data_IF_294178010328
#
_entry.id   IF_294178010328
#
_cell.length_a   1.000
_cell.length_b   1.000
_cell.length_c   1.000
_cell.angle_alpha   90.00
_cell.angle_beta   90.00
_cell.angle_gamma   90.00
#
_symmetry.space_group_name_H-M   'P 1'
#
loop_
_entity.id
_entity.type
_entity.pdbx_description
1 polymer ?
#
# COMPACT_ATOMS: atom_id res chain seq x y z
N UNK A 1 -13.09 7.85 28.51
CA UNK A 1 -12.22 8.13 27.20
C UNK A 1 -11.43 6.87 27.06
N UNK A 2 -11.77 6.37 26.06
CA UNK A 2 -10.59 4.69 26.04
C UNK A 2 -9.47 5.08 24.97
N UNK A 3 -8.43 4.98 25.59
CA UNK A 3 -7.67 5.03 24.91
C UNK A 3 -7.73 4.02 23.46
N UNK A 4 -7.58 4.51 22.74
CA UNK A 4 -7.92 3.48 21.48
C UNK A 4 -6.09 3.66 21.28
N UNK A 5 -5.94 2.24 21.52
CA UNK A 5 -4.00 2.28 20.58
C UNK A 5 -3.95 2.99 19.30
N UNK A 6 -3.61 4.03 18.79
CA UNK A 6 -3.29 4.37 17.75
C UNK A 6 -2.88 3.43 16.66
N UNK A 7 -3.49 2.19 16.77
CA UNK A 7 -2.89 1.24 16.02
C UNK A 7 -3.37 0.23 15.67
N UNK A 8 -5.05 0.23 16.20
CA UNK A 8 -6.06 -0.38 15.93
C UNK A 8 -6.91 -0.21 14.50
N UNK A 9 -7.69 -0.73 14.16
CA UNK A 9 -8.49 -0.40 12.81
C UNK A 9 -9.94 0.00 13.88
N UNK A 10 -9.89 1.31 13.25
CA UNK A 10 -11.78 1.62 14.33
C UNK A 10 -12.15 0.86 14.24
N UNK A 11 -13.14 1.13 15.19
CA UNK A 11 -14.12 0.05 15.60
C UNK A 11 -15.70 0.55 13.82
N UNK A 12 -15.54 1.22 13.50
CA UNK A 12 -16.60 1.70 12.54
C UNK A 12 -16.35 1.23 11.49
N UNK A 13 -14.86 0.66 10.63
CA UNK A 13 -14.36 -0.19 9.94
C UNK A 13 -14.05 -1.75 10.41
N UNK A 14 -14.42 -2.17 11.21
CA UNK A 14 -14.46 -3.44 11.46
C UNK A 14 -15.70 -4.37 11.23
N UNK A 15 -15.30 -5.50 10.09
CA UNK A 15 -16.50 -5.91 9.33
C UNK A 15 -17.55 -6.76 10.16
N UNK A 16 -18.77 -6.73 10.13
CA UNK A 16 -19.88 -7.62 11.10
C UNK A 16 -19.94 -8.75 9.70
N UNK A 17 -19.00 -9.82 9.53
CA UNK A 17 -19.23 -11.59 9.51
C UNK A 17 -20.15 -12.32 9.81
N UNK A 18 -20.92 -12.95 8.72
CA UNK A 18 -21.91 -14.12 9.24
C UNK A 18 -21.52 -15.35 8.36
N UNK A 19 -21.64 -16.49 9.13
CA UNK A 19 -21.11 -18.03 8.89
C UNK A 19 -22.13 -18.95 9.00
N UNK A 20 -22.23 -19.15 7.75
CA UNK A 20 -23.91 -20.03 7.77
C UNK A 20 -23.78 -21.52 8.47
N UNK A 21 -22.55 -21.79 8.93
CA UNK A 21 -22.58 -23.03 9.82
C UNK A 21 -22.66 -22.86 11.35
N UNK A 22 -22.78 -21.50 11.79
CA UNK A 22 -22.64 -20.94 13.15
C UNK A 22 -23.90 -20.59 13.55
N UNK A 23 -25.05 -20.35 12.38
CA UNK A 23 -25.94 -19.23 12.66
C UNK A 23 -27.62 -20.38 12.87
N UNK A 24 -27.51 -21.46 12.54
CA UNK A 24 -29.02 -21.96 12.28
C UNK A 24 -29.57 -21.75 11.22
N UNK A 25 -29.52 -20.61 10.49
CA UNK A 25 -30.16 -20.31 9.29
C UNK A 25 -29.68 -20.78 8.16
N UNK A 26 -30.34 -21.80 7.42
CA UNK A 26 -29.75 -22.28 6.19
C UNK A 26 -30.02 -21.38 4.83
N UNK A 27 -30.16 -19.71 5.04
CA UNK A 27 -30.55 -19.45 4.36
C UNK A 27 -30.43 -17.93 4.50
N UNK A 28 -29.10 -17.38 4.78
CA UNK A 28 -28.43 -16.37 4.81
C UNK A 28 -28.22 -15.04 3.42
N UNK A 29 -28.10 -16.49 2.51
CA UNK A 29 -28.15 -15.61 0.82
C UNK A 29 -29.56 -15.06 0.76
N UNK A 30 -30.34 -14.83 1.63
CA UNK A 30 -31.59 -14.57 1.22
C UNK A 30 -31.96 -13.52 2.49
N UNK A 31 -31.07 -13.44 3.22
CA UNK A 31 -31.25 -12.08 3.94
C UNK A 31 -30.93 -10.73 3.44
N UNK A 32 -31.86 -9.53 4.13
CA UNK A 32 -31.64 -8.60 3.00
C UNK A 32 -30.41 -7.85 3.75
N UNK A 33 -29.50 -7.00 2.98
CA UNK A 33 -28.17 -6.29 3.23
C UNK A 33 -27.01 -7.28 3.68
N UNK A 34 -26.91 -8.68 3.63
CA UNK A 34 -26.19 -9.31 3.47
C UNK A 34 -25.43 -9.92 2.32
N UNK A 35 -24.09 -9.33 1.88
CA UNK A 35 -23.40 -9.75 0.77
C UNK A 35 -22.25 -10.68 0.82
N UNK A 36 -22.42 -12.05 0.30
CA UNK A 36 -21.16 -12.86 0.20
C UNK A 36 -19.92 -12.22 -0.44
N UNK A 37 -18.70 -12.18 1.00
CA UNK A 37 -17.74 -12.28 0.97
C UNK A 37 -16.50 -13.19 0.59
N UNK A 38 -17.60 -14.70 0.64
CA UNK A 38 -16.47 -16.08 0.53
C UNK A 38 -17.46 -17.15 0.69
N UNK A 39 -17.37 -18.02 -0.18
CA UNK A 39 -18.47 -19.16 0.24
C UNK A 39 -18.71 -19.53 1.77
N UNK A 40 -19.94 -19.83 2.18
CA UNK A 40 -20.42 -19.92 3.57
C UNK A 40 -20.41 -18.30 4.33
N UNK A 41 -19.54 -17.34 3.93
CA UNK A 41 -18.99 -16.09 4.92
C UNK A 41 -20.05 -14.93 4.20
N UNK A 42 -20.73 -14.59 5.10
CA UNK A 42 -21.72 -13.12 4.69
C UNK A 42 -20.80 -11.88 4.99
N UNK A 43 -21.24 -10.55 4.96
CA UNK A 43 -20.76 -9.49 5.42
C UNK A 43 -22.37 -8.26 5.24
N UNK A 44 -22.09 -7.75 6.61
CA UNK A 44 -23.23 -6.80 6.41
C UNK A 44 -22.43 -5.73 6.25
N UNK A 45 -22.72 -5.12 5.31
CA UNK A 45 -22.71 -3.25 4.97
C UNK A 45 -23.53 -2.51 5.36
N UNK A 46 -22.51 -0.96 5.55
CA UNK A 46 -23.50 -0.06 5.91
C UNK A 46 -23.89 0.83 4.99
N UNK A 47 -24.88 1.67 4.75
CA UNK A 47 -25.23 2.04 3.65
C UNK A 47 -24.42 3.73 3.62
N UNK A 48 -24.51 3.76 5.13
CA UNK A 48 -24.18 5.51 4.44
C UNK A 48 -22.13 5.77 4.60
N UNK A 49 -21.59 4.96 4.29
CA UNK A 49 -20.12 4.71 3.76
C UNK A 49 -19.44 5.55 2.55
N UNK A 50 -18.41 6.20 3.06
CA UNK A 50 -17.72 6.17 1.82
C UNK A 50 -17.14 5.03 0.88
N UNK A 51 -16.43 5.38 -0.37
CA UNK A 51 -16.13 4.59 -1.04
C UNK A 51 -15.12 3.77 -0.91
N UNK A 52 -13.99 4.28 -0.25
CA UNK A 52 -13.34 3.35 0.32
C UNK A 52 -13.67 3.10 1.72
N UNK A 53 -13.90 3.49 2.56
CA UNK A 53 -14.42 2.76 3.62
C UNK A 53 -15.24 1.50 3.66
N UNK A 54 -16.17 1.21 2.76
CA UNK A 54 -16.82 0.13 1.98
C UNK A 54 -15.81 -0.71 1.58
N UNK A 55 -15.12 0.12 0.45
CA UNK A 55 -13.37 -1.57 -0.35
C UNK A 55 -13.16 -1.86 1.14
N UNK A 56 -12.50 -0.73 2.30
CA UNK A 56 -11.52 -1.38 3.41
C UNK A 56 -12.50 -2.46 4.22
N UNK A 57 -13.68 -2.23 4.66
CA UNK A 57 -14.65 -3.20 5.44
C UNK A 57 -14.20 -4.24 4.32
N UNK A 58 -14.98 -4.75 3.12
CA UNK A 58 -14.93 -5.91 2.68
C UNK A 58 -13.74 -6.55 2.28
N UNK A 59 -12.43 -5.77 2.07
CA UNK A 59 -10.94 -6.31 2.21
C UNK A 59 -10.70 -7.19 3.19
N UNK A 60 -11.19 -6.29 4.41
CA UNK A 60 -10.60 -6.72 5.94
C UNK A 60 -11.69 -8.11 5.86
N UNK A 61 -12.87 -7.80 5.90
CA UNK A 61 -13.99 -9.01 6.03
C UNK A 61 -13.10 -9.86 5.34
N UNK A 62 -12.71 -10.01 3.90
CA UNK A 62 -12.19 -11.09 3.22
C UNK A 62 -11.16 -11.68 3.99
N UNK A 63 -10.44 -10.93 4.32
CA UNK A 63 -9.32 -11.60 4.81
C UNK A 63 -9.28 -12.17 6.03
N UNK A 64 -10.25 -11.61 7.15
CA UNK A 64 -10.57 -12.60 8.85
C UNK A 64 -11.35 -13.84 8.19
N UNK A 65 -12.54 -13.34 7.11
CA UNK A 65 -13.42 -14.99 6.70
C UNK A 65 -12.03 -15.90 6.16
N UNK A 66 -11.15 -15.69 5.81
CA UNK A 66 -9.98 -16.19 4.99
C UNK A 66 -9.32 -17.26 5.96
N UNK A 67 -8.80 -16.65 7.17
CA UNK A 67 -8.27 -16.85 8.40
C UNK A 67 -8.95 -17.68 8.80
N UNK A 68 -10.31 -17.45 9.25
CA UNK A 68 -10.96 -18.37 10.41
C UNK A 68 -11.60 -19.22 9.54
N UNK A 69 -11.59 -19.44 7.86
CA UNK A 69 -12.11 -20.10 7.78
C UNK A 69 -11.11 -21.54 6.98
N UNK A 70 -9.46 -21.11 7.50
CA UNK A 70 -8.42 -22.05 6.78
C UNK A 70 -7.84 -22.09 8.66
N UNK A 71 -8.07 -23.31 9.25
CA UNK A 71 -7.64 -23.84 10.56
C UNK A 71 -6.36 -23.94 10.72
N UNK A 72 -5.59 -24.39 9.53
CA UNK A 72 -4.19 -25.10 9.61
C UNK A 72 -3.51 -23.65 8.94
N UNK A 73 -3.98 -22.40 8.40
CA UNK A 73 -3.68 -21.09 8.70
C UNK A 73 -2.83 -20.53 9.66
N UNK A 74 -1.47 -19.96 10.05
CA UNK A 74 -1.27 -19.21 11.00
C UNK A 74 -1.32 -17.77 11.40
N UNK A 75 -1.03 -16.97 10.37
CA UNK A 75 -1.64 -15.85 10.02
C UNK A 75 -1.76 -15.28 8.57
N UNK A 76 -2.33 -14.25 8.98
CA UNK A 76 -2.23 -13.37 7.94
C UNK A 76 -0.51 -13.11 7.36
N UNK A 77 -0.61 -12.24 5.89
CA UNK A 77 0.88 -12.19 5.47
C UNK A 77 0.71 -11.26 4.41
N UNK A 78 1.59 -10.06 3.64
CA UNK A 78 1.59 -9.74 2.72
C UNK A 78 0.68 -8.51 2.90
N UNK A 79 0.03 -8.15 1.66
CA UNK A 79 -1.34 -7.25 1.19
C UNK A 79 -2.48 -7.35 2.82
N UNK A 80 -2.97 -8.48 3.45
CA UNK A 80 -3.29 -8.98 4.01
C UNK A 80 -3.13 -8.37 5.33
N UNK A 81 -1.64 -9.01 5.67
CA UNK A 81 -1.54 -8.26 7.28
C UNK A 81 -1.15 -6.82 6.83
N UNK A 82 -0.31 -6.37 5.82
CA UNK A 82 -0.43 -4.70 5.43
C UNK A 82 -1.86 -4.04 5.59
N UNK A 83 -2.61 -4.57 5.71
CA UNK A 83 -4.20 -3.94 5.60
C UNK A 83 -4.78 -4.02 7.08
N UNK A 84 -4.29 -5.18 7.88
CA UNK A 84 -4.84 -5.22 9.14
C UNK A 84 -3.83 -3.84 9.88
N UNK A 85 -2.37 -4.27 10.12
CA UNK A 85 -1.77 -3.19 10.04
C UNK A 85 -2.11 -1.43 9.83
N UNK A 86 -2.87 -1.37 9.09
CA UNK A 86 -3.08 -0.08 8.10
C UNK A 86 -2.07 0.57 7.73
N UNK A 87 -1.13 -0.21 7.17
CA UNK A 87 0.13 0.17 5.99
C UNK A 87 -1.19 1.08 4.59
N UNK A 88 -0.18 1.55 4.38
CA UNK A 88 -0.41 2.55 2.98
C UNK A 88 0.06 1.49 2.03
N UNK A 89 -1.17 1.42 1.16
CA UNK A 89 -0.54 0.34 -0.35
C UNK A 89 -1.26 1.37 -1.52
N UNK A 90 -1.02 0.94 -2.76
CA UNK A 90 -1.37 1.60 -4.44
C UNK A 90 -2.51 0.64 -4.03
N UNK A 91 -2.33 -0.62 -4.42
CA UNK A 91 -4.05 -1.46 -4.34
C UNK A 91 -4.70 -1.67 -3.72
N UNK A 92 -5.83 -0.76 -3.68
CA UNK A 92 -7.09 -0.57 -3.40
C UNK A 92 -8.13 -2.07 -2.66
N UNK A 93 -7.89 -2.87 -3.70
CA UNK A 93 -8.73 -4.37 -3.29
C UNK A 93 -7.83 -5.23 -3.60
N UNK A 94 -6.76 -5.68 -2.49
CA UNK A 94 -5.98 -6.22 -2.21
C UNK A 94 -6.09 -8.05 -2.22
N UNK A 95 -5.70 -8.69 -2.64
CA UNK A 95 -5.80 -10.17 -2.61
C UNK A 95 -5.62 -10.98 -1.10
N UNK A 96 -6.36 -11.78 -1.04
CA UNK A 96 -5.91 -12.16 0.46
C UNK A 96 -4.59 -13.01 0.68
N UNK A 97 -4.03 -13.05 1.66
CA UNK A 97 -2.81 -13.95 1.91
C UNK A 97 -3.04 -14.35 3.00
N UNK A 98 -2.81 -15.90 3.28
CA UNK A 98 -2.64 -16.81 4.48
C UNK A 98 -1.22 -17.28 4.20
N UNK A 99 -0.30 -17.14 5.32
CA UNK A 99 0.88 -18.30 5.77
C UNK A 99 0.35 -19.39 6.33
N UNK A 100 0.46 -20.74 5.83
CA UNK A 100 0.30 -22.16 6.05
C UNK A 100 1.54 -22.65 6.51
N UNK A 101 1.92 -23.86 7.40
CA UNK A 101 2.94 -24.34 7.84
C UNK A 101 3.60 -25.59 6.98
N UNK A 102 2.69 -25.83 5.73
CA UNK A 102 2.68 -26.70 4.47
C UNK A 102 1.84 -26.71 3.41
N UNK A 103 2.44 -26.95 2.69
CA UNK A 103 1.86 -26.64 0.90
C UNK A 103 0.69 -26.81 1.03
N UNK A 104 -0.19 -25.91 0.69
CA UNK A 104 -1.51 -26.30 0.69
C UNK A 104 -2.19 -26.97 -0.83
N UNK A 105 -2.78 -28.07 -0.99
CA UNK A 105 -3.69 -28.21 -2.51
C UNK A 105 -3.76 -27.53 -3.00
N UNK A 106 -4.68 -26.66 -2.83
CA UNK A 106 -5.26 -25.34 -3.54
C UNK A 106 -4.80 -24.00 -3.57
N UNK A 107 -3.54 -23.62 -3.76
CA UNK A 107 -3.39 -22.64 -3.39
C UNK A 107 -3.76 -20.96 -3.63
N UNK A 108 -4.89 -21.23 -4.59
CA UNK A 108 -5.60 -20.17 -5.00
C UNK A 108 -6.57 -20.28 -5.00
N UNK A 109 -7.87 -19.50 -4.71
CA UNK A 109 -9.02 -19.17 -5.11
C UNK A 109 -9.91 -18.08 -5.50
N UNK A 110 -10.79 -17.93 -6.47
CA UNK A 110 -11.46 -16.46 -6.70
C UNK A 110 -12.08 -16.19 -5.52
N UNK A 111 -12.75 -14.78 -5.15
CA UNK A 111 -13.35 -14.80 -4.14
C UNK A 111 -14.45 -13.96 -5.22
N UNK A 112 -15.45 -13.53 -4.48
CA UNK A 112 -16.71 -12.86 -5.78
C UNK A 112 -16.17 -11.50 -5.83
N UNK A 113 -16.48 -10.83 -6.45
CA UNK A 113 -16.21 -9.73 -7.03
C UNK A 113 -17.10 -8.81 -6.89
N UNK A 114 -16.87 -7.23 -6.69
CA UNK A 114 -18.05 -6.26 -5.85
C UNK A 114 -17.63 -5.29 -6.99
N UNK A 115 -18.35 -4.32 -7.12
CA UNK A 115 -18.59 -2.99 -7.40
C UNK A 115 -19.14 -1.73 -6.69
N UNK A 116 -18.28 -1.37 -6.09
CA UNK A 116 -18.34 -0.31 -4.82
C UNK A 116 -19.03 1.18 -5.83
N UNK A 117 -20.42 1.49 -5.85
CA UNK A 117 -20.29 2.58 -6.23
C UNK A 117 -19.90 3.42 -5.62
N UNK A 118 -20.76 5.13 -6.01
CA UNK A 118 -19.74 6.38 -5.04
C UNK A 118 -20.36 6.79 -4.14
N UNK A 119 -22.41 5.71 -4.55
CA UNK A 119 -23.36 6.43 -3.09
C UNK A 119 -23.95 4.79 -3.28
N UNK A 120 -24.43 4.54 -2.17
CA UNK A 120 -25.23 2.97 -2.08
C UNK A 120 -24.04 2.26 -1.50
N UNK A 121 -24.87 0.60 -1.65
CA UNK A 121 -23.94 -0.10 -0.99
C UNK A 121 -23.15 -1.10 -2.03
N UNK A 122 -22.10 -1.57 -1.76
CA UNK A 122 -21.50 -2.23 -2.53
C UNK A 122 -22.10 -3.84 -3.10
N UNK A 123 -22.28 -3.56 -4.50
CA UNK A 123 -23.25 -5.15 -4.52
C UNK A 123 -22.32 -6.23 -5.34
N UNK A 124 -22.16 -7.61 -5.30
CA UNK A 124 -21.67 -8.80 -5.54
C UNK A 124 -21.68 -8.91 -7.30
N UNK A 125 -20.85 -8.95 -7.97
CA UNK A 125 -20.84 -9.04 -9.65
C UNK A 125 -21.22 -9.84 -9.94
N UNK A 126 -22.41 -10.44 -10.20
CA UNK A 126 -22.76 -11.95 -11.34
C UNK A 126 -22.05 -12.73 -12.25
N UNK A 127 -21.64 -11.37 -13.16
CA UNK A 127 -20.78 -11.77 -14.49
C UNK A 127 -19.54 -10.21 -14.36
N UNK A 128 -18.21 -10.66 -13.72
CA UNK A 128 -17.21 -10.02 -13.47
C UNK A 128 -16.78 -9.59 -15.27
N UNK A 129 -16.80 -8.14 -15.83
CA UNK A 129 -16.31 -7.88 -16.42
C UNK A 129 -14.78 -7.89 -16.86
N UNK A 130 -14.51 -7.24 -17.79
CA UNK A 130 -12.83 -7.48 -18.44
C UNK A 130 -11.92 -6.71 -17.34
N UNK A 131 -12.39 -5.53 -17.27
CA UNK A 131 -12.33 -4.25 -15.92
C UNK A 131 -12.01 -4.48 -14.15
N UNK A 132 -12.86 -5.43 -14.06
CA UNK A 132 -13.29 -6.02 -12.76
C UNK A 132 -12.27 -6.54 -11.93
N UNK A 133 -12.07 -6.04 -11.15
CA UNK A 133 -10.58 -6.64 -9.66
C UNK A 133 -11.49 -8.25 -9.58
N UNK A 134 -10.24 -8.97 -9.80
CA UNK A 134 -10.62 -10.36 -9.51
C UNK A 134 -9.62 -10.60 -8.18
N UNK A 135 -10.22 -10.34 -7.31
CA UNK A 135 -9.48 -10.78 -5.40
C UNK A 135 -9.69 -12.26 -5.65
N UNK A 136 -8.04 -12.85 -5.17
CA UNK A 136 -7.68 -14.13 -4.65
C UNK A 136 -7.22 -14.61 -3.45
N UNK A 137 -7.65 -15.64 -3.31
CA UNK A 137 -6.90 -16.09 -1.55
C UNK A 137 -5.67 -16.65 -2.09
N UNK A 138 -4.59 -16.24 -1.52
CA UNK A 138 -3.19 -17.13 -1.58
C UNK A 138 -3.01 -18.04 -0.54
N UNK A 139 -2.78 -19.15 -0.49
CA UNK A 139 -2.27 -19.64 0.68
C UNK A 139 -1.13 -20.23 0.43
N UNK A 140 0.05 -19.89 1.21
CA UNK A 140 1.51 -19.98 1.13
C UNK A 140 2.08 -20.85 2.23
N UNK A 141 2.54 -21.67 1.51
CA UNK A 141 3.31 -22.38 2.25
C UNK A 141 4.96 -21.86 2.65
N UNK A 142 4.79 -20.63 3.83
CA UNK A 142 5.67 -19.99 4.15
C UNK A 142 6.58 -20.26 5.56
N UNK A 143 7.94 -19.90 6.01
CA UNK A 143 8.69 -20.46 6.77
C UNK A 143 8.60 -19.04 7.74
N UNK A 144 7.78 -19.08 8.98
CA UNK A 144 7.01 -17.67 9.40
C UNK A 144 7.42 -17.79 10.95
N UNK A 145 8.60 -17.35 11.66
CA UNK A 145 9.01 -17.98 13.27
C UNK A 145 7.85 -17.27 13.98
N UNK A 146 8.01 -17.40 15.11
CA UNK A 146 6.21 -17.22 16.26
C UNK A 146 6.62 -15.91 16.38
N UNK A 147 7.96 -15.38 16.68
CA UNK A 147 8.32 -13.41 16.79
C UNK A 147 7.93 -12.96 15.31
N UNK A 148 7.67 -13.67 14.37
CA UNK A 148 7.52 -12.77 13.13
C UNK A 148 5.92 -12.69 13.01
N UNK A 149 4.96 -13.03 14.51
CA UNK A 149 3.74 -13.19 14.44
C UNK A 149 3.49 -12.24 15.62
N UNK A 150 2.11 -11.25 15.06
CA UNK A 150 1.84 -10.62 16.00
C UNK A 150 0.44 -10.50 16.18
N UNK A 151 -0.36 -10.28 17.20
CA UNK A 151 -1.92 -9.73 17.10
C UNK A 151 -2.31 -8.70 16.82
N UNK A 152 -2.79 -7.95 15.88
CA UNK A 152 -3.11 -6.54 15.45
C UNK A 152 -4.75 -6.60 15.76
N UNK A 153 -5.91 -6.46 16.74
CA UNK A 153 -6.95 -6.02 16.70
C UNK A 153 -7.78 -7.61 16.66
N UNK A 154 -7.04 -8.31 17.50
CA UNK A 154 -7.65 -9.59 17.49
C UNK A 154 -6.99 -10.44 16.21
N UNK A 155 -6.37 -9.98 15.28
CA UNK A 155 -6.04 -10.75 14.03
C UNK A 155 -4.44 -11.49 14.00
N UNK A 156 -4.29 -12.55 13.82
CA UNK A 156 -2.53 -12.91 13.91
C UNK A 156 -2.51 -12.50 12.61
N UNK A 157 -1.47 -12.15 12.64
CA UNK A 157 -0.67 -11.52 11.17
C UNK A 157 0.65 -11.45 11.43
N UNK A 158 2.08 -10.88 10.25
CA UNK A 158 3.01 -11.01 10.26
C UNK A 158 3.54 -10.07 11.02
N UNK A 159 4.80 -9.54 11.53
CA UNK A 159 5.20 -8.48 12.09
C UNK A 159 5.39 -7.26 10.60
N UNK A 160 5.20 -5.86 10.94
CA UNK A 160 5.20 -4.75 9.92
C UNK A 160 6.49 -4.94 9.35
N UNK A 161 7.82 -5.03 9.51
CA UNK A 161 8.68 -5.56 8.42
C UNK A 161 8.98 -6.77 8.22
N UNK A 162 8.20 -7.90 8.14
CA UNK A 162 8.05 -9.50 7.72
C UNK A 162 6.63 -9.06 6.42
N UNK A 163 6.00 -8.16 6.93
CA UNK A 163 4.80 -7.86 6.04
C UNK A 163 5.23 -7.75 5.03
N UNK A 164 6.04 -6.05 4.83
CA UNK A 164 7.45 -5.84 3.51
C UNK A 164 7.59 -6.68 3.34
N UNK A 165 8.54 -7.74 3.63
CA UNK A 165 9.52 -8.57 2.54
C UNK A 165 8.50 -9.61 2.11
N UNK A 166 7.62 -10.16 2.83
CA UNK A 166 6.70 -11.18 1.96
C UNK A 166 6.47 -10.15 0.86
N UNK A 167 5.28 -8.77 0.75
CA UNK A 167 5.07 -8.21 -0.06
C UNK A 167 5.85 -7.96 -1.42
N UNK A 168 7.08 -7.72 -1.14
CA UNK A 168 8.05 -7.40 -1.98
C UNK A 168 8.61 -8.92 -3.22
N UNK A 169 8.15 -9.67 -2.43
CA UNK A 169 8.50 -11.04 -2.99
C UNK A 169 7.68 -11.20 -4.17
N UNK A 170 6.03 -11.02 -3.78
CA UNK A 170 5.09 -11.44 -4.22
C UNK A 170 4.12 -10.61 -5.18
N UNK A 171 4.23 -9.18 -4.76
CA UNK A 171 3.46 -8.19 -5.18
C UNK A 171 4.33 -7.56 -6.41
N UNK A 172 3.37 -6.68 -7.62
CA UNK A 172 3.67 -6.10 -8.56
C UNK A 172 4.94 -5.31 -7.61
N UNK A 173 6.09 -4.55 -8.24
CA UNK A 173 6.98 -3.62 -7.68
C UNK A 173 6.58 -2.37 -6.80
N UNK A 174 5.91 -1.69 -8.10
CA UNK A 174 4.92 -0.44 -7.07
C UNK A 174 3.73 -0.16 -6.25
N UNK A 175 3.60 -1.91 -6.07
CA UNK A 175 2.62 -1.89 -5.07
C UNK A 175 3.06 -2.26 -3.27
N UNK A 176 4.27 -3.24 -3.83
CA UNK A 176 5.03 -3.43 -2.74
C UNK A 176 6.35 -2.50 -2.35
N UNK A 177 7.00 -1.72 -3.18
CA UNK A 177 7.11 -0.30 -2.60
C UNK A 177 6.47 0.38 -1.83
N UNK A 178 5.42 0.44 -1.91
CA UNK A 178 3.96 1.44 -1.28
C UNK A 178 3.85 1.16 0.17
N UNK A 179 4.04 -0.79 -0.11
CA UNK A 179 3.74 -1.28 0.86
C UNK A 179 5.09 -1.31 2.32
N UNK A 180 6.28 -1.40 1.97
CA UNK A 180 7.74 -1.15 2.00
C UNK A 180 7.66 0.04 2.97
N UNK A 181 7.50 1.16 2.02
CA UNK A 181 7.80 2.75 2.46
C UNK A 181 6.69 3.32 3.59
N UNK A 182 5.58 2.27 3.52
CA UNK A 182 4.57 2.26 4.92
C UNK A 182 5.32 1.56 6.04
N UNK A 183 6.05 0.54 5.95
CA UNK A 183 5.98 -0.33 6.80
C UNK A 183 7.15 0.87 7.91
N UNK A 184 8.29 0.87 6.63
CA UNK A 184 9.29 1.93 7.43
C UNK A 184 8.89 3.07 8.06
N UNK A 185 8.00 4.18 7.47
CA UNK A 185 7.55 4.48 8.48
C UNK A 185 6.24 4.72 9.69
N UNK A 186 6.08 3.25 9.39
CA UNK A 186 5.81 3.06 11.02
C UNK A 186 6.31 2.93 11.57
N UNK A 187 7.61 1.87 11.52
CA UNK A 187 8.63 1.43 12.11
C UNK A 187 10.08 2.16 12.60
N UNK A 188 9.96 2.97 11.85
CA UNK A 188 10.87 4.41 12.43
C UNK A 188 10.42 5.47 12.71
N UNK A 189 8.96 5.84 12.47
CA UNK A 189 8.95 7.06 13.08
C UNK A 189 9.45 8.67 12.33
N UNK A 190 9.58 8.80 11.57
CA UNK A 190 10.64 9.59 10.76
C UNK A 190 9.62 11.11 11.32
N UNK A 191 10.84 12.29 11.88
CA UNK A 191 10.22 13.42 11.82
C UNK A 191 11.68 13.95 10.82
N UNK A 192 10.21 15.05 10.16
CA UNK A 192 10.87 15.67 8.88
C UNK A 192 11.64 16.80 9.54
N UNK A 193 11.59 17.01 10.49
CA UNK A 193 12.37 18.04 11.29
C UNK A 193 13.81 17.93 11.56
N UNK A 194 13.99 16.25 12.25
CA UNK A 194 14.69 15.59 13.17
C UNK A 194 14.77 14.52 12.27
N UNK A 195 15.68 14.07 10.81
CA UNK A 195 15.84 13.43 10.03
C UNK A 195 16.61 12.19 10.51
N UNK A 196 17.31 12.54 11.88
CA UNK A 196 18.23 11.56 12.74
C UNK A 196 18.00 10.99 13.32
N UNK A 197 16.95 11.33 13.89
CA UNK A 197 15.82 10.28 14.80
C UNK A 197 15.69 9.07 14.61
N UNK A 198 15.27 9.08 13.48
CA UNK A 198 14.77 7.54 12.72
C UNK A 198 16.26 6.65 12.04
N UNK A 199 17.29 7.26 11.72
CA UNK A 199 18.82 6.31 11.36
C UNK A 199 19.09 4.88 11.83
N UNK A 200 18.94 4.87 13.32
CA UNK A 200 19.19 3.56 14.07
C UNK A 200 18.43 2.69 14.00
N UNK A 201 16.86 3.31 13.50
CA UNK A 201 15.86 2.26 13.32
C UNK A 201 15.40 1.86 12.32
N UNK A 202 15.93 2.77 11.46
CA UNK A 202 15.93 2.18 9.66
C UNK A 202 17.28 1.81 9.34
N UNK A 203 18.73 1.44 10.08
CA UNK A 203 19.54 0.60 10.21
C UNK A 203 19.02 -0.87 10.77
N UNK A 204 18.39 -1.24 11.63
CA UNK A 204 18.14 -2.31 12.22
C UNK A 204 16.96 -2.65 10.95
N UNK A 205 15.99 -1.70 11.13
CA UNK A 205 14.86 -2.71 9.32
C UNK A 205 15.95 -3.51 8.47
N UNK A 206 16.88 -2.29 7.96
CA UNK A 206 17.64 -2.80 6.85
C UNK A 206 18.25 -4.22 7.18
N UNK A 207 18.40 -4.52 8.44
CA UNK A 207 19.54 -5.54 8.98
C UNK A 207 18.88 -6.62 9.42
N UNK A 208 17.62 -6.25 9.57
CA UNK A 208 16.82 -7.24 9.47
C UNK A 208 16.05 -7.91 8.15
N UNK A 209 15.96 -6.78 7.39
CA UNK A 209 15.55 -7.28 6.14
C UNK A 209 16.76 -8.34 5.28
N UNK A 210 17.97 -7.87 5.27
CA UNK A 210 18.80 -8.18 4.66
C UNK A 210 19.33 -9.57 5.31
N UNK A 211 18.63 -9.98 6.57
CA UNK A 211 18.71 -11.57 7.15
C UNK A 211 18.08 -12.31 6.79
N UNK A 212 16.66 -11.23 6.43
CA UNK A 212 15.39 -12.40 5.82
C UNK A 212 16.19 -12.84 4.03
N UNK A 213 15.91 -11.74 3.71
CA UNK A 213 17.08 -11.81 2.07
C UNK A 213 17.94 -13.05 2.11
N UNK A 214 18.84 -13.42 2.99
CA UNK A 214 19.69 -14.28 3.38
C UNK A 214 19.20 -15.98 3.85
N UNK A 215 17.96 -15.55 4.79
CA UNK A 215 17.53 -16.93 5.22
C UNK A 215 16.46 -17.14 4.07
N UNK A 216 16.19 -16.81 3.15
CA UNK A 216 14.99 -17.28 2.13
C UNK A 216 15.55 -17.16 0.74
N UNK A 217 16.96 -17.52 0.73
CA UNK A 217 17.67 -17.50 -0.25
C UNK A 217 16.95 -18.81 -1.30
N UNK A 218 16.90 -18.02 -2.75
CA UNK A 218 16.13 -19.07 -3.59
C UNK A 218 14.28 -19.39 -3.51
N UNK A 219 13.85 -18.28 -2.59
CA UNK A 219 12.49 -17.75 -2.52
C UNK A 219 12.59 -17.48 -4.00
N UNK A 220 11.34 -17.81 -4.75
CA UNK A 220 11.09 -16.74 -5.98
C UNK A 220 10.38 -15.70 -5.76
N UNK A 221 11.05 -14.47 -6.49
CA UNK A 221 10.92 -13.02 -6.28
C UNK A 221 11.72 -12.49 -5.31
N UNK A 222 12.38 -13.29 -4.82
CA UNK A 222 13.86 -12.57 -3.93
C UNK A 222 14.61 -11.29 -5.05
N UNK A 223 15.14 -11.48 -6.20
CA UNK A 223 15.71 -10.63 -6.79
C UNK A 223 14.89 -8.67 -6.28
N UNK A 224 13.38 -9.11 -7.37
CA UNK A 224 12.64 -7.93 -6.74
C UNK A 224 12.44 -7.34 -5.15
N UNK A 225 12.82 -8.39 -4.28
CA UNK A 225 12.34 -8.29 -3.25
C UNK A 225 13.32 -7.71 -2.64
N UNK A 226 14.61 -7.93 -2.86
CA UNK A 226 15.51 -7.34 -2.87
C UNK A 226 15.73 -6.05 -3.26
N UNK A 227 16.09 -5.72 -4.50
CA UNK A 227 15.28 -4.27 -5.64
C UNK A 227 14.58 -2.99 -5.19
N UNK A 228 13.59 -3.95 -4.43
CA UNK A 228 12.34 -2.66 -3.85
C UNK A 228 12.96 -2.64 -2.61
N UNK A 229 13.64 -3.45 -1.47
CA UNK A 229 13.90 -3.02 0.07
C UNK A 229 14.31 -2.22 0.06
N UNK A 230 15.43 -2.44 -0.95
CA UNK A 230 17.39 -1.61 -0.71
C UNK A 230 17.03 0.02 -1.31
N UNK A 231 15.46 0.14 -2.40
CA UNK A 231 15.53 1.53 -2.25
C UNK A 231 14.24 2.15 -1.27
N UNK A 232 13.33 1.05 -1.01
CA UNK A 232 12.48 2.08 0.59
C UNK A 232 12.98 2.52 1.39
N UNK A 233 11.85 3.73 1.81
CA UNK A 233 12.27 4.72 2.36
C UNK A 233 11.31 5.36 3.22
N UNK A 234 11.14 5.68 4.60
CA UNK A 234 10.21 6.19 5.61
C UNK A 234 9.82 7.42 4.92
N UNK A 235 10.61 8.10 4.17
CA UNK A 235 10.29 9.42 3.88
C UNK A 235 9.56 9.85 2.69
N UNK A 236 8.51 8.54 2.16
CA UNK A 236 7.53 8.49 1.45
C UNK A 236 6.11 8.80 2.25
N UNK A 237 5.49 9.75 1.82
CA UNK A 237 4.12 10.23 3.16
C UNK A 237 2.93 9.36 2.74
N UNK A 238 2.74 9.27 1.23
CA UNK A 238 1.48 8.72 0.66
C UNK A 238 2.22 7.70 -0.67
N UNK A 239 0.69 6.41 -0.48
CA UNK A 239 0.76 5.45 -1.43
C UNK A 239 1.54 6.07 -3.30
N UNK A 240 0.56 7.28 -3.17
CA UNK A 240 1.53 7.78 -4.29
C UNK A 240 2.56 8.85 -4.99
N UNK A 241 3.50 9.23 -3.75
CA UNK A 241 4.60 9.39 -3.51
C UNK A 241 5.41 8.10 -4.05
N UNK A 242 5.09 6.90 -3.41
CA UNK A 242 5.96 5.64 -3.13
C UNK A 242 5.60 5.30 -5.14
N UNK A 243 4.89 5.65 -5.52
CA UNK A 243 4.57 4.79 -7.14
C UNK A 243 5.01 5.83 -7.56
N UNK A 244 5.29 7.18 -7.70
CA UNK A 244 5.53 7.95 -8.33
C UNK A 244 7.06 7.92 -8.52
N UNK A 245 8.01 7.48 -6.96
CA UNK A 245 9.02 7.34 -6.87
C UNK A 245 9.97 5.78 -7.49
N UNK A 246 8.62 4.97 -7.28
CA UNK A 246 9.20 3.54 -8.19
C UNK A 246 8.92 3.87 -9.39
N UNK A 247 8.36 4.70 -10.13
CA UNK A 247 8.05 4.47 -12.11
C UNK A 247 9.45 5.63 -12.14
N UNK A 248 9.70 6.39 -11.20
CA UNK A 248 10.98 7.01 -12.05
C UNK A 248 12.78 6.58 -11.28
N UNK A 249 12.14 5.34 -10.62
CA UNK A 249 13.49 4.41 -10.77
C UNK A 249 13.24 3.20 -11.42
N UNK A 250 12.18 3.06 -11.57
CA UNK A 250 11.76 1.92 -12.67
C UNK A 250 12.60 2.20 -14.56
N UNK A 251 12.14 3.52 -14.40
CA UNK A 251 13.37 4.27 -15.67
C UNK A 251 14.33 4.12 -15.77
N UNK A 252 15.23 3.94 -14.78
CA UNK A 252 16.48 4.14 -14.60
C UNK A 252 16.72 5.68 -14.19
N UNK A 253 15.93 6.26 -13.62
CA UNK A 253 16.41 7.75 -13.56
C UNK A 253 17.58 7.94 -12.00
N UNK A 254 18.18 9.21 -11.54
CA UNK A 254 19.03 9.67 -10.76
C UNK A 254 17.74 9.20 -9.82
N UNK A 255 18.21 8.61 -8.05
CA UNK A 255 17.15 9.06 -7.34
C UNK A 255 17.20 9.83 -6.80
N UNK A 256 15.83 10.43 -6.43
CA UNK A 256 15.31 11.59 -5.85
C UNK A 256 15.56 11.71 -4.53
N UNK A 257 15.94 12.79 -4.08
CA UNK A 257 16.01 13.25 -2.45
C UNK A 257 14.58 13.92 -2.19
N UNK A 258 14.25 12.97 -0.92
CA UNK A 258 13.05 13.23 -0.67
C UNK A 258 12.55 13.92 0.73
N UNK A 259 11.70 14.34 0.64
CA UNK A 259 11.02 15.40 1.70
C UNK A 259 11.83 16.55 1.93
N UNK A 260 12.48 17.17 0.91
CA UNK A 260 13.75 17.94 0.84
C UNK A 260 13.13 19.48 1.35
N UNK A 261 13.59 19.68 2.37
CA UNK A 261 13.55 21.43 3.08
C UNK A 261 14.04 22.63 2.15
N UNK A 262 13.23 23.02 1.67
CA UNK A 262 13.47 24.43 0.90
C UNK A 262 12.65 25.93 1.90
N UNK A 263 13.52 26.73 1.88
CA UNK A 263 13.00 28.05 2.73
C UNK A 263 12.89 29.05 1.50
N UNK A 264 11.61 29.31 1.32
CA UNK A 264 11.19 30.41 0.24
C UNK A 264 10.79 31.80 1.70
N UNK A 265 10.23 33.06 1.03
CA UNK A 265 9.89 34.37 1.23
C UNK A 265 8.00 33.85 1.83
N UNK A 266 7.70 33.10 1.64
CA UNK A 266 6.26 32.52 2.44
C UNK A 266 6.64 31.46 3.78
N UNK A 267 7.70 30.76 3.89
CA UNK A 267 8.11 30.31 4.66
C UNK A 267 8.69 28.75 4.65
N UNK A 268 9.07 27.85 4.90
CA UNK A 268 9.34 26.66 4.99
C UNK A 268 8.61 25.44 3.99
N UNK A 269 8.86 24.72 3.48
CA UNK A 269 8.30 23.54 3.09
C UNK A 269 8.86 22.37 2.34
N UNK A 270 8.21 21.21 2.11
CA UNK A 270 9.03 19.93 1.98
C UNK A 270 8.73 19.84 0.72
N UNK A 271 9.67 19.44 -0.24
CA UNK A 271 9.22 18.90 -1.45
C UNK A 271 9.64 17.47 -1.86
N UNK A 272 8.19 16.53 -1.72
CA UNK A 272 8.46 15.41 -1.94
C UNK A 272 9.32 14.17 -2.42
N UNK A 273 9.69 14.59 -4.15
CA UNK A 273 10.83 14.22 -4.64
C UNK A 273 11.68 15.33 -5.65
N UNK A 274 12.99 15.35 -5.08
CA UNK A 274 13.29 16.20 -5.73
C UNK A 274 14.86 15.96 -6.44
N UNK A 275 15.34 16.58 -7.28
CA UNK A 275 16.69 16.27 -7.83
C UNK A 275 17.68 17.85 -8.10
N UNK A 276 18.27 18.65 -7.27
CA UNK A 276 18.52 19.58 -6.59
C UNK A 276 19.14 20.32 -7.97
N UNK A 277 20.71 19.29 -8.40
CA UNK A 277 20.94 19.05 -9.12
C UNK A 277 21.03 19.35 -10.15
N UNK A 278 19.60 19.07 -10.86
CA UNK A 278 18.94 19.62 -11.95
C UNK A 278 17.42 20.86 -11.78
N UNK A 279 17.38 21.02 -10.50
CA UNK A 279 16.82 22.13 -10.58
C UNK A 279 15.32 21.23 -10.79
N UNK A 280 14.93 20.03 -10.66
CA UNK A 280 13.92 19.38 -10.63
C UNK A 280 12.90 18.53 -9.03
N UNK A 281 12.13 19.39 -9.46
CA UNK A 281 11.02 18.91 -8.27
C UNK A 281 9.66 18.12 -8.91
N UNK A 282 8.91 17.36 -8.33
CA UNK A 282 7.75 16.76 -7.96
C UNK A 282 7.14 16.81 -6.36
N UNK A 283 5.88 17.22 -6.79
CA UNK A 283 5.06 16.89 -5.83
C UNK A 283 3.55 15.96 -6.41
N UNK A 284 3.20 15.63 -5.21
CA UNK A 284 2.48 14.69 -5.70
C UNK A 284 1.06 14.84 -4.66
N UNK A 285 -0.37 14.92 -5.76
CA UNK A 285 -1.43 16.10 -5.61
C UNK A 285 -2.71 14.38 -4.81
N UNK A 286 -2.53 14.34 -3.19
CA UNK A 286 -3.90 13.51 -2.93
C UNK A 286 -5.05 14.48 -2.85
N UNK A 287 -5.79 15.10 -3.84
CA UNK A 287 -6.65 15.83 -3.75
C UNK A 287 -7.92 15.70 -2.66
N UNK A 288 -7.46 14.56 -1.69
CA UNK A 288 -8.40 14.86 -0.47
C UNK A 288 -7.88 16.05 0.85
N UNK A 289 -7.18 16.21 0.54
CA UNK A 289 -6.58 17.66 1.32
C UNK A 289 -7.48 19.03 1.21
N UNK A 290 -7.96 19.03 -0.19
CA UNK A 290 -8.65 20.30 -0.34
C UNK A 290 -9.94 20.23 0.08
N UNK A 291 -10.35 21.14 1.07
CA UNK A 291 -12.02 21.05 2.16
C UNK A 291 -12.24 22.12 2.04
N UNK A 292 -11.49 23.60 1.27
CA UNK A 292 -12.25 25.13 1.19
C UNK A 292 -11.45 25.35 0.16
N UNK A 293 -12.10 26.63 -0.34
CA UNK A 293 -11.29 27.55 -1.27
C UNK A 293 -10.05 28.15 -0.37
N UNK A 294 -9.80 28.52 0.69
CA UNK A 294 -8.49 28.36 1.58
C UNK A 294 -7.97 27.85 1.45
N UNK A 295 -7.82 26.18 1.58
CA UNK A 295 -6.85 25.34 1.02
C UNK A 295 -6.43 25.28 -0.37
N UNK A 296 -7.29 25.72 -1.24
CA UNK A 296 -6.81 25.97 -2.73
C UNK A 296 -5.58 26.87 -2.79
N UNK A 297 -6.57 27.96 -2.46
CA UNK A 297 -5.35 29.86 -2.43
C UNK A 297 -4.44 28.95 -1.80
N UNK A 298 -3.92 28.41 -0.29
CA UNK A 298 -2.90 28.25 0.78
C UNK A 298 -1.77 27.04 -0.16
N UNK A 299 -2.48 26.46 -1.19
CA UNK A 299 -1.37 25.34 -1.92
C UNK A 299 -0.91 26.10 -3.12
N UNK A 300 -1.98 26.84 -3.86
CA UNK A 300 -1.35 27.81 -4.82
C UNK A 300 -0.24 28.69 -4.60
N UNK A 301 -0.62 29.38 -3.07
CA UNK A 301 0.28 30.30 -2.79
C UNK A 301 1.56 29.52 -2.58
N UNK A 302 2.04 28.34 -1.84
CA UNK A 302 2.94 27.38 -1.89
C UNK A 302 3.33 27.33 -2.98
N UNK A 303 2.61 26.47 -4.18
CA UNK A 303 3.68 26.06 -5.43
C UNK A 303 4.28 27.70 -5.88
N UNK A 304 3.74 28.72 -5.93
CA UNK A 304 4.31 29.87 -6.59
C UNK A 304 5.58 29.85 -5.96
N UNK A 305 5.60 29.99 -4.34
CA UNK A 305 6.52 30.35 -3.76
C UNK A 305 7.94 29.29 -3.65
N UNK A 306 7.56 28.02 -4.12
CA UNK A 306 8.50 27.32 -4.54
C UNK A 306 9.08 26.97 -5.92
N UNK A 307 8.07 27.54 -6.93
CA UNK A 307 8.41 28.08 -8.35
C UNK A 307 9.70 29.34 -8.52
N UNK A 308 9.29 30.28 -7.51
CA UNK A 308 10.40 31.43 -7.55
C UNK A 308 11.85 31.12 -6.97
N UNK A 309 11.89 29.88 -6.56
CA UNK A 309 13.34 29.45 -6.16
C UNK A 309 13.88 28.97 -7.67
N UNK A 310 13.81 29.01 -8.84
CA UNK A 310 13.64 28.67 -10.38
C UNK A 310 13.47 26.73 -10.19
N UNK A 311 12.51 26.26 -9.31
CA UNK A 311 12.41 24.83 -9.98
C UNK A 311 11.41 24.42 -10.66
N UNK A 312 11.93 23.48 -12.21
CA UNK A 312 11.08 22.81 -13.11
C UNK A 312 10.16 21.99 -11.70
N UNK A 313 8.88 22.20 -11.75
CA UNK A 313 8.01 21.71 -10.82
C UNK A 313 6.83 21.06 -12.03
N UNK A 314 7.30 20.05 -11.37
CA UNK A 314 5.99 18.47 -12.17
C UNK A 314 5.04 18.57 -11.29
N UNK A 315 3.91 18.54 -10.88
CA UNK A 315 2.57 18.07 -10.01
C UNK A 315 2.15 16.82 -10.83
N UNK A 316 1.50 15.71 -10.05
CA UNK A 316 0.99 14.48 -10.03
C UNK A 316 0.33 13.98 -9.59
N UNK A 317 -1.21 13.61 -9.82
CA UNK A 317 -2.25 13.78 -9.34
C UNK A 317 -2.68 12.26 -9.46
N UNK A 318 -3.88 11.50 -9.34
CA UNK A 318 -3.57 10.17 -9.28
C UNK A 318 -4.59 9.72 -10.40
N UNK A 319 -4.93 10.39 -11.18
CA UNK A 319 -4.98 10.20 -12.89
C UNK A 319 -4.05 10.16 -13.94
N UNK A 320 -2.75 10.74 -13.16
CA UNK A 320 -1.68 10.41 -13.63
C UNK A 320 -0.66 9.41 -13.60
N UNK A 321 -1.47 8.67 -12.33
CA UNK A 321 -0.97 7.29 -12.05
C UNK A 321 -1.68 6.32 -12.49
N UNK A 322 -3.04 6.55 -13.22
CA UNK A 322 -3.31 5.81 -14.01
C UNK A 322 -2.92 5.38 -15.55
N UNK A 323 -2.61 6.07 -15.96
CA UNK A 323 -1.71 6.34 -17.50
C UNK A 323 -0.05 6.57 -17.17
N UNK A 324 0.57 5.46 -16.22
CA UNK A 324 2.14 5.48 -16.43
C UNK A 324 2.66 5.62 -17.86
N UNK A 325 2.60 5.16 -18.25
CA UNK A 325 2.83 5.64 -20.03
C UNK A 325 3.22 6.95 -20.39
N UNK A 326 2.10 7.85 -20.52
CA UNK A 326 2.38 9.05 -20.64
C UNK A 326 2.88 10.06 -19.33
N UNK A 327 2.62 9.70 -17.87
CA UNK A 327 3.89 10.06 -16.97
C UNK A 327 5.11 9.84 -17.27
N UNK A 328 5.44 8.79 -17.82
CA UNK A 328 7.02 8.24 -17.81
C UNK A 328 7.62 9.34 -18.82
N UNK A 329 6.70 9.55 -19.96
CA UNK A 329 7.22 10.25 -20.82
C UNK A 329 7.25 11.80 -20.70
N UNK A 330 6.13 12.31 -19.82
CA UNK A 330 6.49 13.53 -19.24
C UNK A 330 7.57 13.71 -18.09
N UNK A 331 8.22 12.73 -17.24
CA UNK A 331 9.34 12.84 -16.63
C UNK A 331 10.41 12.81 -17.00
N UNK A 332 10.83 11.92 -18.34
CA UNK A 332 11.80 11.92 -18.93
C UNK A 332 12.16 13.47 -19.75
N UNK A 333 11.06 13.87 -20.23
CA UNK A 333 11.14 15.23 -20.49
C UNK A 333 11.95 16.37 -19.95
N UNK A 334 11.87 16.24 -18.16
CA UNK A 334 11.91 16.88 -16.90
C UNK A 334 14.01 16.93 -17.32
N UNK A 335 13.97 15.59 -17.40
CA UNK A 335 15.67 15.86 -17.52
C UNK A 335 16.69 15.43 -18.65
N UNK A 336 17.77 16.34 -18.48
CA UNK A 336 18.89 16.86 -19.74
C UNK A 336 18.70 15.46 -20.50
N UNK A 337 18.72 15.37 -22.23
CA UNK A 337 19.03 14.46 -22.62
C UNK A 337 20.24 13.39 -22.48
N UNK A 338 21.41 13.80 -22.39
CA UNK A 338 22.83 12.78 -21.64
C UNK A 338 22.04 12.64 -20.83
N UNK A 339 21.45 12.63 -19.50
CA UNK A 339 21.22 11.62 -18.50
C UNK A 339 19.94 10.40 -18.91
N UNK A 340 18.65 10.91 -19.70
CA UNK A 340 17.77 10.31 -20.73
C UNK A 340 18.58 9.42 -21.58
N UNK A 341 19.87 9.71 -22.46
CA UNK A 341 20.39 8.90 -22.97
C UNK A 341 21.16 7.27 -22.40
N UNK A 342 21.43 7.95 -21.23
CA UNK A 342 22.42 6.84 -20.31
C UNK A 342 21.41 6.15 -18.95
N UNK A 343 20.10 5.81 -19.21
CA UNK A 343 19.45 5.33 -18.44
C UNK A 343 19.50 3.85 -18.62
N UNK A 344 19.64 3.41 -17.75
CA UNK A 344 19.45 1.91 -17.41
C UNK A 344 19.05 1.33 -16.91
N UNK A 345 17.00 1.11 -17.24
CA UNK A 345 15.81 0.60 -16.56
C UNK A 345 16.47 -0.92 -15.72
N UNK A 346 16.57 -0.67 -14.18
CA UNK A 346 16.52 -2.04 -13.42
C UNK A 346 15.93 -2.96 -13.64
N UNK A 347 16.25 -4.74 -14.31
CA UNK A 347 15.00 -5.05 -14.35
C UNK A 347 14.12 -5.94 -13.58
N UNK A 348 14.50 -5.71 -12.00
CA UNK A 348 14.06 -6.48 -10.94
C UNK A 348 12.96 -5.25 -10.14
N UNK A 349 13.00 -3.72 -11.42
CA UNK A 349 11.58 -2.99 -10.68
C UNK A 349 10.83 -2.56 -11.91
N UNK A 350 10.62 -3.21 -13.43
CA UNK A 350 9.99 -3.53 -14.24
C UNK A 350 8.61 -3.23 -14.29
N UNK A 351 8.17 -2.66 -14.78
CA UNK A 351 6.71 -2.10 -14.87
C UNK A 351 5.97 -3.54 -15.97
#
# INVERSE_FOLDING_TARGET
>A
MDTTSPNSIPNYLRPRLYYADSCGSRNLWRTPGLQRVMRGVYIKLELDRQRWEQRFTVSLGRAMAALRTTPSARCLTHTSAALVHGLSMWTQEPDVYLALPSRPQRCTVLLPTFHFPATGEPVVVQRAGVYDARVRIHRRCLEVADEEIEVVSGVAVTTILRTAFDAACDEPPANALSIADAALRRYCQPDLWHPEACQDRLAQARAYWDALLERHRGRRGLPRARAVLAVASPWAMLPGESVLRWLVLSLGLPAPSLQRLVVTRRGEYFIDLCWPEFGIALEFDGRLKYRTEDDVFAEKLRQDAIHDLGWDFLRVTWQDLQDMAALADRLLRLFPASVVAGLRPPRDLAW
#
